data_IF_764362757915
#
_entry.id   IF_764362757915
#
_cell.length_a   1.000
_cell.length_b   1.000
_cell.length_c   1.000
_cell.angle_alpha   90.00
_cell.angle_beta   90.00
_cell.angle_gamma   90.00
#
_symmetry.space_group_name_H-M   'P 1'
#
loop_
_entity.id
_entity.type
_entity.pdbx_description
1 polymer ?
#
# COMPACT_ATOMS: atom_id res chain seq x y z
N UNK A 1 -10.73 4.10 -20.30
CA UNK A 1 -10.74 3.58 -21.70
C UNK A 1 -11.59 2.76 -22.21
N UNK A 2 -12.01 3.86 -23.52
CA UNK A 2 -13.07 3.48 -24.23
C UNK A 2 -12.28 3.25 -25.67
N UNK A 3 -12.40 1.72 -25.23
CA UNK A 3 -11.39 0.81 -26.09
C UNK A 3 -13.32 0.15 -26.81
N UNK A 4 -12.84 0.41 -28.50
CA UNK A 4 -14.30 0.06 -29.06
C UNK A 4 -16.15 -0.08 -28.46
N UNK A 5 -16.08 1.34 -28.35
CA UNK A 5 -17.55 1.57 -28.21
C UNK A 5 -18.78 0.50 -26.94
N UNK A 6 -18.40 -0.08 -26.43
CA UNK A 6 -18.78 -0.83 -25.55
C UNK A 6 -19.00 0.35 -24.08
N UNK A 7 -20.20 0.58 -23.82
CA UNK A 7 -20.39 0.91 -22.32
C UNK A 7 -20.10 -0.45 -21.51
N UNK A 8 -18.95 -0.93 -20.32
CA UNK A 8 -18.92 -2.13 -19.53
C UNK A 8 -19.28 -1.30 -18.46
N UNK A 9 -20.66 -1.82 -17.83
CA UNK A 9 -21.54 -1.27 -16.74
C UNK A 9 -20.72 -1.68 -15.78
N UNK A 10 -20.62 -0.78 -14.95
CA UNK A 10 -19.92 -0.89 -13.39
C UNK A 10 -19.82 -2.09 -12.62
N UNK A 11 -21.23 -2.99 -12.48
CA UNK A 11 -21.78 -4.09 -12.02
C UNK A 11 -20.73 -5.41 -12.35
N UNK A 12 -20.57 -5.34 -13.74
CA UNK A 12 -19.70 -6.24 -14.90
C UNK A 12 -18.55 -5.96 -14.30
N UNK A 13 -17.70 -5.02 -14.35
CA UNK A 13 -16.64 -4.62 -13.98
C UNK A 13 -16.07 -4.91 -12.34
N UNK A 14 -17.22 -4.96 -11.31
CA UNK A 14 -17.31 -5.56 -9.86
C UNK A 14 -17.13 -6.89 -9.94
N UNK A 15 -18.03 -7.50 -10.28
CA UNK A 15 -18.26 -9.28 -10.93
C UNK A 15 -16.71 -9.93 -11.20
N UNK A 16 -15.86 -8.88 -12.54
CA UNK A 16 -15.09 -9.60 -12.73
C UNK A 16 -13.62 -9.26 -11.77
N UNK A 17 -13.81 -8.11 -11.14
CA UNK A 17 -13.10 -8.26 -9.79
C UNK A 17 -12.84 -9.05 -8.93
N UNK A 18 -14.19 -9.41 -8.06
CA UNK A 18 -14.56 -10.92 -7.41
C UNK A 18 -14.38 -11.86 -8.11
N UNK A 19 -14.21 -12.26 -8.98
CA UNK A 19 -13.88 -13.47 -9.67
C UNK A 19 -12.35 -13.63 -9.62
N UNK A 20 -11.39 -12.46 -9.74
CA UNK A 20 -10.20 -11.91 -9.97
C UNK A 20 -9.52 -12.70 -8.15
N UNK A 21 -10.08 -12.20 -7.17
CA UNK A 21 -10.20 -12.20 -6.05
C UNK A 21 -10.39 -13.79 -5.67
N UNK A 22 -11.46 -14.40 -6.30
CA UNK A 22 -11.82 -15.95 -5.59
C UNK A 22 -10.93 -16.49 -6.73
N UNK A 23 -10.37 -16.01 -7.44
CA UNK A 23 -9.68 -17.20 -7.92
C UNK A 23 -7.85 -17.18 -7.70
N UNK A 24 -7.64 -16.12 -6.72
CA UNK A 24 -6.23 -15.58 -5.92
C UNK A 24 -5.10 -14.92 -6.99
N UNK A 25 -5.95 -14.19 -8.36
CA UNK A 25 -4.98 -13.20 -9.02
C UNK A 25 -5.25 -12.10 -8.31
N UNK A 26 -5.84 -11.38 -7.59
CA UNK A 26 -5.96 -10.31 -6.53
C UNK A 26 -5.98 -10.49 -5.07
N UNK A 27 -5.44 -9.68 -4.21
CA UNK A 27 -5.86 -9.38 -3.30
C UNK A 27 -6.30 -8.10 -3.05
N UNK A 28 -7.82 -8.35 -2.44
CA UNK A 28 -8.18 -6.84 -1.65
C UNK A 28 -7.77 -6.52 -0.62
N UNK A 29 -7.46 -5.20 -0.47
CA UNK A 29 -7.11 -4.56 0.89
C UNK A 29 -8.51 -3.23 1.06
N UNK A 30 -9.07 -3.31 1.98
CA UNK A 30 -10.30 -2.58 2.37
C UNK A 30 -9.46 -1.02 2.95
N UNK A 31 -10.47 -0.49 3.21
CA UNK A 31 -9.60 1.23 3.27
C UNK A 31 -10.02 1.30 4.78
N UNK A 32 -9.36 1.69 5.95
CA UNK A 32 -9.85 1.72 7.39
C UNK A 32 -9.77 3.13 7.64
N UNK A 33 -11.00 3.94 8.18
CA UNK A 33 -10.35 5.20 8.97
C UNK A 33 -9.82 5.20 10.05
N UNK A 34 -8.81 5.58 10.47
CA UNK A 34 -7.62 5.55 11.42
C UNK A 34 -8.32 6.39 13.08
N UNK A 35 -9.43 7.33 12.02
CA UNK A 35 -9.88 8.01 13.18
C UNK A 35 -11.29 7.69 13.75
N UNK A 36 -11.63 7.38 13.09
CA UNK A 36 -13.24 6.96 12.89
C UNK A 36 -12.87 5.16 13.61
N UNK A 37 -11.98 4.88 13.17
CA UNK A 37 -11.49 3.39 13.54
C UNK A 37 -12.57 2.45 13.09
N UNK A 38 -13.05 2.66 12.19
CA UNK A 38 -14.15 1.71 10.86
C UNK A 38 -13.45 1.09 9.16
N UNK A 39 -13.73 0.22 9.26
CA UNK A 39 -13.97 -0.29 7.37
C UNK A 39 -14.50 0.58 6.82
N UNK A 40 -13.89 1.36 5.69
CA UNK A 40 -14.67 1.82 4.93
C UNK A 40 -15.44 0.87 3.57
N UNK A 41 -16.66 0.90 3.21
CA UNK A 41 -17.06 0.31 2.38
C UNK A 41 -16.81 0.79 0.46
N UNK A 42 -15.91 1.69 0.89
CA UNK A 42 -15.76 2.24 -1.00
C UNK A 42 -14.39 2.45 -0.84
N UNK A 43 -13.74 2.78 -2.36
CA UNK A 43 -12.42 2.96 -2.61
C UNK A 43 -11.53 2.03 -2.17
N UNK A 44 -11.48 0.63 -2.17
CA UNK A 44 -10.02 -0.52 -1.52
C UNK A 44 -9.28 -0.33 -3.02
N UNK A 45 -8.21 -0.83 -2.29
CA UNK A 45 -6.77 -1.41 -3.09
C UNK A 45 -6.94 -2.54 -3.60
N UNK A 46 -7.01 -2.69 -4.92
CA UNK A 46 -6.24 -4.55 -5.23
C UNK A 46 -5.31 -4.55 -5.27
N UNK A 47 -4.62 -5.82 -5.23
CA UNK A 47 -2.83 -6.05 -5.35
C UNK A 47 -2.71 -7.03 -5.84
N UNK A 48 -1.68 -7.11 -6.95
CA UNK A 48 -1.15 -8.63 -8.07
C UNK A 48 -0.82 -9.50 -7.07
N UNK A 49 -1.49 -10.95 -7.15
CA UNK A 49 -0.41 -11.85 -6.69
C UNK A 49 0.48 -12.20 -7.24
N UNK A 50 0.78 -11.97 -8.52
CA UNK A 50 2.06 -12.12 -9.23
C UNK A 50 2.41 -10.97 -10.52
N UNK A 51 3.31 -10.37 -9.63
CA UNK A 51 4.10 -9.15 -10.92
C UNK A 51 4.48 -9.38 -12.50
N UNK A 52 4.82 -10.60 -12.75
CA UNK A 52 4.98 -10.83 -13.66
C UNK A 52 3.54 -10.54 -14.73
N UNK A 53 2.35 -10.86 -13.72
CA UNK A 53 0.94 -10.79 -14.71
C UNK A 53 1.02 -9.36 -15.09
N UNK A 54 1.38 -8.52 -13.68
CA UNK A 54 0.96 -7.19 -14.51
C UNK A 54 2.23 -6.85 -15.44
N UNK A 55 3.49 -7.02 -15.63
CA UNK A 55 4.83 -6.88 -16.22
C UNK A 55 4.10 -6.81 -17.73
N UNK A 56 3.56 -8.04 -18.20
CA UNK A 56 2.58 -9.02 -18.83
C UNK A 56 1.42 -7.99 -19.41
N UNK A 57 0.94 -7.47 -18.32
CA UNK A 57 -0.46 -6.14 -18.90
C UNK A 57 -0.10 -5.27 -19.14
N UNK A 58 0.55 -4.18 -18.42
CA UNK A 58 1.05 -3.06 -18.57
C UNK A 58 1.99 -2.70 -19.22
N UNK A 59 3.13 -3.72 -19.48
CA UNK A 59 4.69 -3.16 -19.73
C UNK A 59 5.20 -2.79 -18.96
N UNK A 60 6.44 -2.42 -19.18
CA UNK A 60 7.59 -1.93 -18.40
C UNK A 60 7.88 -0.11 -18.19
N UNK A 61 7.00 0.39 -17.51
CA UNK A 61 7.15 1.73 -17.11
C UNK A 61 7.59 2.28 -16.20
N UNK A 62 8.80 2.88 -15.95
CA UNK A 62 9.29 3.45 -15.31
C UNK A 62 9.15 4.31 -14.33
N UNK A 63 7.79 4.84 -14.58
CA UNK A 63 6.71 5.67 -13.79
C UNK A 63 6.57 4.71 -12.22
N UNK A 64 6.45 3.40 -12.99
CA UNK A 64 5.29 2.40 -11.70
C UNK A 64 6.36 1.91 -10.39
N UNK A 65 7.40 2.52 -10.49
CA UNK A 65 7.93 1.55 -9.24
C UNK A 65 7.67 2.00 -8.01
N UNK A 66 7.14 3.00 -7.70
CA UNK A 66 6.25 3.09 -6.44
C UNK A 66 5.45 2.36 -6.30
N UNK A 67 3.76 1.95 -7.29
CA UNK A 67 3.08 1.07 -7.55
C UNK A 67 4.03 -0.53 -7.12
N UNK A 68 4.66 -0.87 -7.90
CA UNK A 68 5.31 -1.68 -7.98
C UNK A 68 5.80 -2.21 -6.45
N UNK A 69 6.37 -1.41 -5.70
CA UNK A 69 7.22 -1.69 -4.52
C UNK A 69 6.20 -1.34 -3.71
N UNK A 70 5.03 -1.08 -4.12
CA UNK A 70 3.71 -1.30 -2.80
C UNK A 70 3.38 -2.30 -2.76
N UNK A 71 3.08 -3.24 -4.01
CA UNK A 71 2.73 -4.59 -4.27
C UNK A 71 3.71 -5.61 -3.71
N UNK A 72 4.89 -5.45 -3.75
CA UNK A 72 6.34 -6.06 -3.17
C UNK A 72 5.70 -6.24 -1.63
N UNK A 73 5.72 -4.80 -0.90
CA UNK A 73 5.65 -4.69 0.68
C UNK A 73 4.04 -5.74 1.09
N UNK A 74 3.37 -5.12 0.15
CA UNK A 74 1.58 -6.05 0.36
C UNK A 74 2.11 -7.39 0.98
N UNK A 75 2.51 -7.80 -0.43
CA UNK A 75 2.59 -9.45 -0.31
C UNK A 75 3.52 -9.73 0.87
N UNK A 76 4.80 -9.07 0.84
CA UNK A 76 5.41 -9.66 2.14
C UNK A 76 4.90 -9.77 3.26
N UNK A 77 3.91 -8.34 4.03
CA UNK A 77 3.42 -8.09 5.00
C UNK A 77 2.60 -9.29 5.22
N UNK A 78 1.51 -9.84 3.99
CA UNK A 78 0.58 -11.07 3.60
C UNK A 78 1.38 -12.20 4.41
N UNK A 79 2.24 -12.33 3.53
CA UNK A 79 3.37 -13.58 3.65
C UNK A 79 3.99 -13.77 5.90
N UNK A 80 3.80 -12.19 5.95
CA UNK A 80 4.37 -12.46 7.52
C UNK A 80 3.02 -12.74 8.56
N UNK A 81 2.02 -12.65 7.60
CA UNK A 81 0.69 -12.97 8.84
C UNK A 81 -0.34 -11.72 9.04
N UNK A 82 0.44 -11.15 8.97
CA UNK A 82 -0.61 -9.34 9.00
C UNK A 82 -1.56 -9.26 8.07
N UNK A 83 -2.91 -8.82 8.66
CA UNK A 83 -4.22 -8.74 8.25
C UNK A 83 -3.93 -6.83 7.84
N UNK A 84 -4.30 -6.37 6.50
CA UNK A 84 -3.94 -5.02 5.82
C UNK A 84 -4.69 -4.29 5.64
N UNK A 85 -4.69 -3.50 5.83
CA UNK A 85 -5.44 -2.01 5.40
C UNK A 85 -5.60 -0.71 4.75
N UNK A 86 -5.77 -0.43 3.94
CA UNK A 86 -5.11 1.04 3.34
C UNK A 86 -6.09 2.54 4.27
N UNK A 87 -4.40 2.94 5.28
CA UNK A 87 -4.90 3.71 6.29
C UNK A 87 -5.65 5.13 5.15
N UNK A 88 -6.92 5.43 6.30
CA UNK A 88 -7.63 6.91 5.99
C UNK A 88 -7.31 7.87 7.20
N UNK A 89 -6.75 8.93 6.96
CA UNK A 89 -6.82 9.48 7.86
C UNK A 89 -6.45 11.50 7.77
N UNK A 90 -8.22 11.60 7.98
CA UNK A 90 -8.12 13.03 7.31
C UNK A 90 -8.50 13.09 5.98
N UNK A 91 -7.93 13.93 5.19
CA UNK A 91 -7.37 13.60 3.28
C UNK A 91 -6.28 13.30 2.97
N UNK A 92 -5.59 12.96 3.97
CA UNK A 92 -4.40 11.91 3.59
C UNK A 92 -4.72 10.34 3.63
N UNK A 93 -3.67 9.72 2.82
CA UNK A 93 -3.71 8.12 2.64
C UNK A 93 -2.65 7.77 3.28
N UNK A 94 -2.70 6.69 4.29
CA UNK A 94 -1.71 5.78 5.06
C UNK A 94 -1.29 4.48 4.02
N UNK A 95 -0.10 4.33 3.38
CA UNK A 95 -0.18 2.92 2.08
C UNK A 95 -0.76 1.70 3.21
N UNK A 96 0.15 1.13 3.87
CA UNK A 96 -1.09 0.36 4.81
C UNK A 96 -1.04 0.26 6.41
N UNK A 97 -1.95 -0.10 7.04
CA UNK A 97 -2.05 -0.29 8.35
C UNK A 97 -1.95 -1.87 8.58
N UNK A 98 -0.72 -2.71 9.17
CA UNK A 98 -0.81 -3.89 9.40
C UNK A 98 -0.92 -4.02 10.37
N UNK A 99 -2.26 -5.21 11.10
CA UNK A 99 -2.51 -5.32 12.30
C UNK A 99 -2.13 -6.91 12.74
N UNK A 100 -1.41 -7.11 13.45
CA UNK A 100 -1.53 -8.73 14.04
C UNK A 100 -2.08 -8.67 15.51
N UNK A 101 -2.23 -9.62 16.16
CA UNK A 101 -2.68 -9.93 17.78
C UNK A 101 -1.63 -8.99 18.44
N UNK A 102 -0.31 -8.58 18.20
CA UNK A 102 0.63 -7.84 19.38
C UNK A 102 0.35 -6.46 19.10
N UNK A 103 -0.53 -5.93 17.91
CA UNK A 103 -0.43 -4.69 17.80
C UNK A 103 -0.55 -4.26 16.64
N UNK A 104 -0.67 -3.06 16.09
CA UNK A 104 -0.93 -2.47 14.58
C UNK A 104 0.83 -1.55 14.29
N UNK A 105 0.78 -1.71 12.97
CA UNK A 105 2.10 -0.96 12.39
C UNK A 105 1.75 0.24 11.34
N UNK A 106 2.24 1.02 11.09
CA UNK A 106 1.93 1.85 10.18
C UNK A 106 2.86 2.02 9.09
N UNK A 107 2.61 1.83 7.72
CA UNK A 107 3.71 2.12 6.79
C UNK A 107 3.07 3.30 5.43
N UNK A 108 4.36 3.36 5.13
CA UNK A 108 4.53 4.21 3.83
C UNK A 108 5.85 3.71 3.24
N UNK A 109 5.12 3.91 1.99
CA UNK A 109 5.94 3.25 0.71
C UNK A 109 6.60 4.32 -0.07
N UNK A 110 7.60 4.74 -0.91
CA UNK A 110 8.24 5.51 -1.77
C UNK A 110 9.24 5.21 -2.28
N UNK A 111 9.48 5.60 -3.60
CA UNK A 111 10.45 4.95 -4.47
C UNK A 111 12.22 5.57 -4.22
N UNK A 112 11.77 6.93 -3.39
CA UNK A 112 12.72 7.76 -2.90
C UNK A 112 12.30 8.74 -2.01
N UNK A 113 12.58 9.09 -1.26
CA UNK A 113 12.49 10.26 -0.31
C UNK A 113 12.99 11.63 -0.49
N UNK A 114 14.41 11.16 -1.50
CA UNK A 114 15.27 12.43 -1.33
C UNK A 114 14.60 14.06 -2.17
N UNK A 115 13.14 13.74 -2.32
CA UNK A 115 12.50 14.76 -2.91
C UNK A 115 11.81 15.35 -1.59
N UNK A 116 11.70 16.88 -1.28
CA UNK A 116 11.63 17.29 -0.02
C UNK A 116 9.80 17.30 -0.23
N UNK A 117 9.25 17.82 -1.05
CA UNK A 117 7.76 17.18 -1.43
C UNK A 117 7.81 15.98 -1.06
N UNK A 118 7.79 14.63 -1.60
CA UNK A 118 8.18 13.47 -1.42
C UNK A 118 7.95 13.19 0.15
N UNK A 119 9.11 13.35 0.85
CA UNK A 119 9.27 13.63 2.27
C UNK A 119 8.35 13.66 2.91
N UNK A 120 8.22 15.39 2.95
CA UNK A 120 6.90 15.79 3.72
C UNK A 120 5.59 15.07 3.46
N UNK A 121 5.07 14.68 2.48
CA UNK A 121 3.96 13.84 1.81
C UNK A 121 3.95 12.71 2.86
N UNK A 122 4.78 12.20 3.05
CA UNK A 122 4.65 10.42 3.40
C UNK A 122 4.94 11.14 5.28
N UNK A 123 5.34 11.50 5.37
CA UNK A 123 6.03 11.66 6.76
C UNK A 123 4.86 12.43 7.15
N UNK A 124 4.12 13.58 7.15
CA UNK A 124 3.41 14.28 7.37
C UNK A 124 1.76 13.38 7.54
N UNK A 125 1.35 12.14 6.65
CA UNK A 125 0.73 11.22 7.16
C UNK A 125 0.41 11.05 7.73
N UNK A 126 1.61 10.35 8.29
CA UNK A 126 2.01 9.33 9.32
C UNK A 126 2.17 10.11 10.81
N UNK A 127 2.41 11.37 10.85
CA UNK A 127 2.52 12.60 11.89
C UNK A 127 1.43 12.79 12.42
N UNK A 128 0.32 12.94 11.24
CA UNK A 128 -1.25 12.91 11.84
C UNK A 128 -2.08 11.81 12.71
N UNK A 129 -1.07 10.82 12.61
CA UNK A 129 -1.91 9.68 13.85
C UNK A 129 -1.14 9.57 15.17
N UNK A 130 -2.39 10.39 15.44
CA UNK A 130 -1.94 10.09 16.87
C UNK A 130 -1.99 8.86 18.29
N UNK A 131 -0.69 8.38 17.77
CA UNK A 131 -0.56 6.83 18.66
C UNK A 131 0.64 6.95 18.67
N UNK A 132 0.56 5.85 19.82
CA UNK A 132 1.78 5.17 19.68
C UNK A 132 2.53 3.75 19.01
N UNK A 133 1.75 3.30 18.29
CA UNK A 133 2.12 2.39 17.68
C UNK A 133 3.27 2.55 16.64
N UNK A 134 4.15 1.79 16.40
CA UNK A 134 5.35 1.83 15.12
C UNK A 134 4.83 2.20 13.95
N UNK A 135 5.58 3.29 13.50
CA UNK A 135 5.66 3.93 12.30
C UNK A 135 7.09 3.63 11.49
N UNK A 136 6.49 3.33 9.81
CA UNK A 136 7.48 2.98 9.21
C UNK A 136 7.47 4.22 8.05
N UNK A 137 8.72 4.21 7.30
CA UNK A 137 8.52 4.72 5.89
C UNK A 137 9.77 3.59 5.23
N UNK A 138 9.41 2.78 3.91
CA UNK A 138 10.30 1.81 3.40
C UNK A 138 10.63 2.77 1.86
N UNK A 139 11.76 2.71 1.93
CA UNK A 139 12.15 3.74 0.55
C UNK A 139 13.40 2.75 -0.16
N UNK A 140 13.61 2.78 -1.50
CA UNK A 140 14.90 1.70 -1.85
C UNK A 140 16.13 2.90 -1.65
N UNK A 141 16.43 4.15 -0.92
CA UNK A 141 17.25 4.83 -0.13
C UNK A 141 18.29 4.30 0.93
N UNK A 142 19.82 4.09 0.32
CA UNK A 142 20.32 2.78 1.44
C UNK A 142 20.51 3.53 2.71
N UNK A 143 20.18 5.05 2.94
CA UNK A 143 20.58 5.51 4.14
C UNK A 143 19.31 5.09 5.20
N UNK A 144 19.52 4.50 6.33
CA UNK A 144 18.22 4.11 7.63
C UNK A 144 18.38 5.65 8.20
N UNK A 145 17.16 6.09 8.95
CA UNK A 145 17.26 7.34 9.49
C UNK A 145 15.48 6.96 10.51
N UNK A 146 15.57 8.37 10.94
CA UNK A 146 14.74 8.18 11.62
C UNK A 146 14.09 9.83 11.73
N UNK A 147 12.82 10.01 11.95
CA UNK A 147 12.56 11.45 12.12
C UNK A 147 11.22 11.64 12.90
N UNK A 148 11.07 12.04 14.00
CA UNK A 148 9.70 12.43 14.49
C UNK A 148 9.70 10.89 15.54
N UNK A 149 10.23 9.98 15.18
CA UNK A 149 9.94 8.72 15.85
C UNK A 149 9.36 7.70 14.81
N UNK A 150 9.47 8.31 13.64
CA UNK A 150 8.87 7.69 12.74
C UNK A 150 10.61 6.39 11.65
N UNK A 151 10.54 5.42 11.79
CA UNK A 151 11.97 5.09 11.15
C UNK A 151 11.80 4.99 9.54
N UNK A 152 12.48 5.49 8.97
CA UNK A 152 13.03 5.04 7.77
C UNK A 152 13.77 4.07 7.60
N UNK A 153 13.68 3.70 6.39
CA UNK A 153 14.51 1.79 6.12
C UNK A 153 14.32 1.23 5.09
N UNK A 154 15.54 1.01 4.38
CA UNK A 154 15.87 0.35 3.21
C UNK A 154 15.01 -0.55 3.07
N UNK A 155 14.22 -0.61 2.20
CA UNK A 155 13.30 -1.61 1.87
C UNK A 155 13.75 -3.12 1.76
N UNK A 156 15.01 -3.24 0.89
CA UNK A 156 15.27 -4.58 0.47
C UNK A 156 15.94 -4.99 1.84
N UNK A 157 16.10 -4.01 2.83
CA UNK A 157 17.07 -4.60 4.01
C UNK A 157 15.93 -5.04 4.84
N UNK A 158 14.54 -4.47 4.66
CA UNK A 158 13.28 -4.87 5.55
C UNK A 158 13.08 -5.67 5.14
N UNK A 159 12.76 -6.04 3.33
CA UNK A 159 12.21 -7.22 3.09
C UNK A 159 13.43 -8.73 3.53
N UNK A 160 14.59 -8.65 3.63
CA UNK A 160 15.22 -10.04 3.78
C UNK A 160 15.37 -10.19 5.33
N UNK A 161 15.05 -9.24 5.94
CA UNK A 161 15.26 -8.95 7.87
C UNK A 161 13.58 -10.33 8.33
N UNK A 162 14.74 -11.18 8.63
CA UNK A 162 12.93 -12.31 9.25
C UNK A 162 12.95 -11.57 11.08
#
# INVERSE_FOLDING_TARGET
MTSAGRKIDNKTVEKYIEAFCDSYILYKANRYDIKGKEILKTQNKFFLVDLGIRRLLLGNKRSDHGKLLENIVYLELLRRGYNIYIGKINDKEVDFIAEMSEGIEYYQIADTIRGEETFKRKISSLEAINDNYPKYVLTRDYESSSHNGIKILNVIDWLVKN
#
